data_IF_211635412469
#
_entry.id   IF_211635412469
#
_cell.length_a   1.000
_cell.length_b   1.000
_cell.length_c   1.000
_cell.angle_alpha   90.00
_cell.angle_beta   90.00
_cell.angle_gamma   90.00
#
_symmetry.space_group_name_H-M   'P 1'
#
loop_
_entity.id
_entity.type
_entity.pdbx_description
1 polymer ?
#
# COMPACT_ATOMS: atom_id res chain seq x y z
N UNK A 1 16.58 -29.70 -4.59
CA UNK A 1 16.20 -29.40 -5.52
C UNK A 1 16.55 -27.53 -5.64
N UNK A 2 17.17 -26.92 -4.26
CA UNK A 2 17.70 -25.92 -4.46
C UNK A 2 19.14 -25.76 -4.72
N UNK A 3 20.09 -26.76 -5.28
CA UNK A 3 21.12 -27.09 -5.69
C UNK A 3 21.07 -26.69 -7.23
N UNK A 4 20.53 -26.90 -7.98
CA UNK A 4 20.65 -26.59 -9.56
C UNK A 4 19.32 -25.74 -10.31
N UNK A 5 19.45 -24.83 -9.52
CA UNK A 5 19.22 -23.02 -9.87
C UNK A 5 20.47 -22.08 -9.60
N UNK A 6 21.88 -22.59 -10.30
CA UNK A 6 22.72 -21.77 -9.82
C UNK A 6 22.08 -20.17 -11.01
N UNK A 7 21.17 -19.38 -10.56
CA UNK A 7 20.74 -17.94 -10.97
C UNK A 7 21.64 -17.74 -10.96
N UNK A 8 22.45 -17.08 -12.71
CA UNK A 8 23.52 -16.64 -13.32
C UNK A 8 23.13 -15.14 -13.05
N UNK A 9 23.27 -14.56 -11.98
CA UNK A 9 23.54 -13.31 -11.87
C UNK A 9 23.38 -12.43 -12.76
N UNK A 10 24.45 -12.40 -13.73
CA UNK A 10 24.98 -12.15 -14.72
C UNK A 10 23.89 -11.81 -16.14
N UNK A 11 23.21 -12.60 -16.30
CA UNK A 11 21.87 -13.14 -17.15
C UNK A 11 20.54 -12.21 -16.80
N UNK A 12 20.61 -11.60 -15.48
CA UNK A 12 19.48 -10.70 -14.64
C UNK A 12 19.95 -9.24 -15.40
N UNK A 13 20.21 -9.27 -16.58
CA UNK A 13 20.90 -7.58 -16.79
C UNK A 13 19.19 -7.37 -17.37
N UNK A 14 19.05 -5.69 -16.62
CA UNK A 14 18.27 -4.90 -17.30
C UNK A 14 17.52 -5.08 -17.80
N UNK A 15 16.35 -5.80 -17.83
CA UNK A 15 15.13 -5.35 -19.00
C UNK A 15 15.35 -3.52 -18.64
N UNK A 16 14.96 -2.78 -19.32
CA UNK A 16 15.05 -1.51 -19.61
C UNK A 16 13.91 -0.63 -18.84
N UNK A 17 13.74 -1.05 -17.85
CA UNK A 17 13.28 -0.17 -16.34
C UNK A 17 13.09 1.48 -16.68
N UNK A 18 14.44 1.96 -17.04
CA UNK A 18 14.32 3.05 -17.08
C UNK A 18 13.25 3.89 -18.12
N UNK A 19 13.00 3.12 -19.04
CA UNK A 19 12.78 3.34 -20.34
C UNK A 19 11.01 3.14 -19.94
N UNK A 20 10.62 2.11 -19.48
CA UNK A 20 9.19 2.03 -19.03
C UNK A 20 8.73 3.08 -18.21
N UNK A 21 9.61 3.25 -17.22
CA UNK A 21 9.29 4.09 -16.42
C UNK A 21 9.34 5.76 -17.16
N UNK A 22 9.96 6.16 -17.63
CA UNK A 22 10.11 7.13 -18.58
C UNK A 22 8.99 7.43 -19.46
N UNK A 23 8.17 6.48 -19.84
CA UNK A 23 7.03 6.07 -20.78
C UNK A 23 5.75 6.04 -19.56
N UNK A 24 5.62 5.88 -18.21
CA UNK A 24 5.03 5.78 -17.57
C UNK A 24 4.65 7.18 -16.98
N UNK A 25 6.21 8.14 -16.70
CA UNK A 25 6.06 9.31 -16.86
C UNK A 25 5.43 10.60 -17.27
N UNK A 26 5.53 10.06 -18.98
CA UNK A 26 5.28 10.54 -19.98
C UNK A 26 3.58 10.60 -20.42
N UNK A 27 3.55 9.64 -19.82
CA UNK A 27 1.76 9.10 -20.74
C UNK A 27 1.47 9.54 -19.27
N UNK A 28 1.49 10.03 -17.79
CA UNK A 28 1.11 10.81 -16.78
C UNK A 28 0.71 11.98 -16.95
N UNK A 29 1.76 12.87 -17.31
CA UNK A 29 1.02 14.15 -17.97
C UNK A 29 0.24 14.01 -19.03
N UNK A 30 -0.54 13.05 -20.32
CA UNK A 30 -1.24 12.85 -20.73
C UNK A 30 -2.81 13.11 -20.45
N UNK A 31 -2.57 11.81 -19.12
CA UNK A 31 -3.62 11.32 -18.39
C UNK A 31 -4.18 12.56 -17.68
N UNK A 32 -3.10 13.61 -17.52
CA UNK A 32 -3.70 14.52 -16.17
C UNK A 32 -5.37 15.39 -16.62
N UNK A 33 -4.93 15.35 -18.00
CA UNK A 33 -6.07 16.13 -18.64
C UNK A 33 -7.44 15.57 -18.85
N UNK A 34 -7.51 14.08 -18.95
CA UNK A 34 -8.07 13.01 -19.33
C UNK A 34 -9.11 12.88 -18.20
N UNK A 35 -8.23 13.26 -16.96
CA UNK A 35 -8.47 12.03 -15.35
C UNK A 35 -9.78 13.53 -14.91
N UNK A 36 -8.97 14.69 -15.15
CA UNK A 36 -9.83 16.26 -15.26
C UNK A 36 -11.01 16.43 -15.99
N UNK A 37 -11.07 15.83 -17.31
CA UNK A 37 -12.32 16.10 -17.99
C UNK A 37 -13.30 15.04 -17.25
N UNK A 38 -13.00 13.87 -16.75
CA UNK A 38 -13.21 12.82 -16.29
C UNK A 38 -14.16 13.60 -14.96
N UNK A 39 -12.95 13.91 -14.11
CA UNK A 39 -13.56 14.52 -12.83
C UNK A 39 -14.65 15.48 -12.97
N UNK A 40 -14.55 16.32 -13.70
CA UNK A 40 -15.76 17.41 -14.07
C UNK A 40 -17.07 16.54 -14.84
N UNK A 41 -17.10 15.40 -14.50
CA UNK A 41 -18.16 14.70 -15.20
C UNK A 41 -19.16 13.90 -14.08
N UNK A 42 -18.89 14.16 -12.74
CA UNK A 42 -18.93 13.32 -11.68
C UNK A 42 -19.75 14.90 -10.88
N UNK A 43 -20.91 14.03 -10.01
CA UNK A 43 -21.92 14.74 -9.07
C UNK A 43 -20.86 15.30 -8.16
N UNK A 44 -21.23 15.73 -7.06
CA UNK A 44 -20.80 16.27 -5.87
C UNK A 44 -20.79 14.97 -4.72
N UNK A 45 -22.03 14.49 -4.76
CA UNK A 45 -22.46 13.29 -4.03
C UNK A 45 -21.17 11.99 -5.01
N UNK A 46 -21.04 11.71 -5.98
CA UNK A 46 -19.78 10.74 -6.45
C UNK A 46 -18.70 11.45 -5.92
N UNK A 47 -18.10 12.22 -6.41
CA UNK A 47 -16.69 12.50 -5.64
C UNK A 47 -16.51 12.73 -4.14
N UNK A 48 -17.56 13.05 -3.48
CA UNK A 48 -17.83 12.44 -1.78
C UNK A 48 -17.26 10.80 -1.64
N UNK A 49 -18.46 10.25 -2.55
CA UNK A 49 -18.55 9.01 -2.28
C UNK A 49 -16.89 7.95 -3.03
N UNK A 50 -16.18 9.04 -3.64
CA UNK A 50 -14.83 8.33 -4.15
C UNK A 50 -13.79 8.70 -2.96
N UNK A 51 -14.03 10.05 -2.31
CA UNK A 51 -13.47 10.62 -1.68
C UNK A 51 -12.96 9.37 -0.12
N UNK A 52 -14.38 9.10 0.36
CA UNK A 52 -14.73 8.27 1.44
C UNK A 52 -13.98 6.26 1.00
N UNK A 53 -14.34 6.45 -0.09
CA UNK A 53 -14.23 4.93 -0.45
C UNK A 53 -15.78 4.04 -0.15
N UNK A 54 -15.76 2.83 -0.49
CA UNK A 54 -16.92 1.66 -0.35
C UNK A 54 -16.78 1.40 0.98
N UNK A 55 -17.53 1.73 2.40
CA UNK A 55 -17.80 1.04 3.27
C UNK A 55 -18.25 0.02 3.86
N UNK A 56 -18.75 -0.72 2.35
CA UNK A 56 -19.21 -2.13 1.89
C UNK A 56 -20.47 -2.75 2.90
N UNK A 57 -21.17 -3.39 2.46
CA UNK A 57 -21.82 -4.03 3.46
C UNK A 57 -21.12 -5.23 4.14
N UNK A 58 -19.53 -4.98 5.00
CA UNK A 58 -19.09 -5.45 5.90
C UNK A 58 -19.86 -5.91 7.09
N UNK A 59 -19.92 -7.23 7.06
CA UNK A 59 -21.09 -7.59 8.28
C UNK A 59 -19.63 -7.77 9.31
N UNK A 60 -19.84 -6.45 9.97
CA UNK A 60 -18.92 -6.54 11.34
C UNK A 60 -17.60 -6.54 11.58
N UNK A 61 -16.91 -5.04 10.67
CA UNK A 61 -15.53 -5.25 11.00
C UNK A 61 -14.90 -4.42 10.00
N UNK A 62 -14.28 -3.93 10.08
CA UNK A 62 -13.43 -2.56 9.62
C UNK A 62 -11.88 -2.84 9.41
N UNK A 63 -11.46 -3.72 10.41
CA UNK A 63 -9.74 -3.14 10.02
C UNK A 63 -9.10 -4.43 9.11
N UNK A 64 -8.69 -4.02 8.16
CA UNK A 64 -7.88 -4.67 7.51
C UNK A 64 -8.92 -5.40 6.20
N UNK A 65 -9.85 -5.77 6.19
CA UNK A 65 -10.47 -6.69 5.71
C UNK A 65 -12.28 -5.95 5.14
N UNK A 66 -12.27 -4.77 4.89
CA UNK A 66 -13.13 -3.71 4.00
C UNK A 66 -13.60 -4.41 2.44
N UNK A 67 -13.15 -4.53 2.05
CA UNK A 67 -13.03 -5.06 0.38
C UNK A 67 -14.73 -6.12 0.22
N UNK A 68 -14.86 -5.54 -0.49
CA UNK A 68 -16.20 -6.38 -1.19
C UNK A 68 -15.96 -7.22 -2.58
N UNK A 69 -14.67 -6.77 -3.22
CA UNK A 69 -14.53 -7.28 -4.81
C UNK A 69 -13.88 -8.76 -4.10
N UNK A 70 -12.77 -8.57 -3.69
CA UNK A 70 -11.91 -10.07 -3.08
C UNK A 70 -11.76 -9.96 -1.66
N UNK A 71 -12.22 -10.78 -1.19
CA UNK A 71 -12.44 -11.19 0.23
C UNK A 71 -10.79 -11.14 1.27
N UNK A 72 -10.94 -10.71 2.13
CA UNK A 72 -10.15 -10.39 2.84
C UNK A 72 -9.08 -9.22 2.06
N UNK A 73 -9.45 -8.59 0.97
CA UNK A 73 -8.45 -7.43 0.91
C UNK A 73 -8.92 -5.80 1.54
N UNK A 74 -8.25 -5.25 2.03
CA UNK A 74 -8.53 -3.71 3.31
C UNK A 74 -9.46 -3.45 2.70
N UNK A 75 -9.39 -3.01 2.05
CA UNK A 75 -10.64 -1.86 1.35
C UNK A 75 -10.57 -2.13 -0.70
N UNK A 76 -11.94 -0.95 -0.98
CA UNK A 76 -12.11 -0.67 -2.23
C UNK A 76 -12.51 0.77 -2.11
N UNK A 77 -12.28 1.46 -3.34
CA UNK A 77 -13.02 2.72 -3.76
C UNK A 77 -14.49 2.56 -4.49
N UNK A 78 -15.30 3.46 -3.67
CA UNK A 78 -16.73 2.76 -4.32
C UNK A 78 -17.47 3.19 -5.50
N UNK A 79 -17.85 2.13 -5.65
CA UNK A 79 -18.49 2.27 -7.32
C UNK A 79 -19.66 2.64 -7.95
N UNK A 80 -19.45 3.96 -7.46
CA UNK A 80 -20.66 5.39 -7.64
C UNK A 80 -20.39 5.52 -9.01
N UNK A 81 -19.41 5.11 -10.02
CA UNK A 81 -18.92 5.91 -10.96
C UNK A 81 -18.41 4.77 -11.93
N UNK A 82 -18.76 3.23 -11.89
CA UNK A 82 -18.33 1.98 -12.72
C UNK A 82 -19.53 2.07 -13.50
N UNK A 83 -20.74 3.12 -14.08
CA UNK A 83 -21.46 3.17 -15.27
C UNK A 83 -20.53 4.04 -16.45
N UNK A 84 -19.73 4.93 -15.38
CA UNK A 84 -18.70 5.84 -16.33
C UNK A 84 -17.71 5.72 -16.93
N UNK A 85 -17.07 4.05 -16.48
CA UNK A 85 -16.46 3.40 -16.89
C UNK A 85 -14.84 3.86 -15.64
N UNK A 86 -15.27 4.33 -14.36
CA UNK A 86 -14.31 4.10 -13.49
C UNK A 86 -14.30 2.51 -12.32
N UNK A 87 -13.17 1.82 -13.15
CA UNK A 87 -13.07 0.98 -12.26
C UNK A 87 -12.72 0.53 -10.75
N UNK A 88 -13.64 0.14 -9.85
CA UNK A 88 -12.42 -0.12 -8.71
C UNK A 88 -11.41 0.26 -8.17
N UNK A 89 -10.48 0.51 -7.58
CA UNK A 89 -9.44 0.23 -6.94
C UNK A 89 -9.29 -0.62 -5.71
N UNK A 90 -8.51 -2.16 -5.81
CA UNK A 90 -8.61 -3.31 -4.67
C UNK A 90 -7.66 -2.66 -3.85
N UNK A 91 -7.62 -2.73 -2.53
CA UNK A 91 -6.34 -2.76 -1.61
C UNK A 91 -6.24 -3.43 -0.64
N UNK A 92 -5.19 -4.21 -0.86
CA UNK A 92 -4.90 -5.35 0.03
C UNK A 92 -3.54 -5.07 0.73
N UNK A 93 -3.94 -5.33 1.98
CA UNK A 93 -2.34 -4.99 2.89
C UNK A 93 -1.48 -6.24 3.07
N UNK A 94 -0.31 -6.23 3.73
CA UNK A 94 0.33 -7.36 3.72
C UNK A 94 1.67 -7.04 3.29
N UNK A 95 2.61 -6.14 4.11
CA UNK A 95 4.28 -5.94 4.28
C UNK A 95 4.94 -7.08 3.92
N UNK A 96 4.70 -8.27 4.48
CA UNK A 96 5.45 -9.43 4.62
C UNK A 96 4.71 -10.69 2.65
N UNK A 97 4.00 -9.62 2.36
CA UNK A 97 3.21 -10.74 0.88
C UNK A 97 1.89 -10.29 1.47
N UNK A 98 0.90 -10.51 0.05
CA UNK A 98 -0.37 -10.15 0.20
C UNK A 98 -1.06 -10.77 1.32
N UNK A 99 -2.23 -9.75 2.20
CA UNK A 99 -3.08 -10.74 3.21
C UNK A 99 -4.28 -10.27 2.51
N UNK A 100 -4.92 -11.51 2.16
CA UNK A 100 -6.23 -12.20 1.94
C UNK A 100 -6.87 -13.03 2.66
N UNK A 101 -8.18 -13.34 2.31
CA UNK A 101 -8.49 -14.35 3.39
C UNK A 101 -8.00 -15.62 2.58
N UNK A 102 -7.60 -16.68 3.33
CA UNK A 102 -6.94 -17.86 2.38
C UNK A 102 -7.90 -18.74 1.92
N UNK A 103 -8.86 -18.89 1.93
CA UNK A 103 -10.38 -19.07 1.40
C UNK A 103 -12.02 -18.41 1.70
N UNK A 104 -12.84 -18.31 0.85
CA UNK A 104 -14.10 -18.22 0.74
C UNK A 104 -14.87 -19.26 0.18
N UNK A 105 -15.99 -19.26 0.34
CA UNK A 105 -16.96 -19.57 -0.34
C UNK A 105 -18.10 -18.71 -1.62
N UNK A 106 -18.43 -19.59 -2.57
CA UNK A 106 -19.62 -18.57 -3.24
C UNK A 106 -20.53 -20.06 -3.35
N UNK A 107 -21.70 -19.49 -3.31
CA UNK A 107 -23.19 -19.96 -2.68
C UNK A 107 -24.12 -19.27 -3.72
N UNK A 108 -24.97 -19.42 -4.72
CA UNK A 108 -25.64 -18.46 -5.42
C UNK A 108 -24.83 -17.57 -6.14
N UNK A 109 -23.90 -17.47 -6.68
CA UNK A 109 -23.39 -15.99 -7.26
C UNK A 109 -22.75 -15.08 -6.15
N UNK A 110 -23.28 -15.73 -5.13
CA UNK A 110 -22.68 -14.63 -3.92
C UNK A 110 -21.57 -15.06 -2.93
N UNK A 111 -20.33 -14.18 -2.83
CA UNK A 111 -19.18 -14.46 -1.97
C UNK A 111 -19.68 -14.52 -0.33
N UNK A 112 -19.59 -15.71 0.39
CA UNK A 112 -19.68 -15.99 1.69
C UNK A 112 -18.66 -16.29 2.42
N UNK A 113 -18.30 -15.57 2.81
CA UNK A 113 -16.80 -15.28 4.01
C UNK A 113 -17.32 -15.52 5.43
N UNK A 114 -16.33 -15.65 6.15
CA UNK A 114 -16.34 -16.41 7.49
C UNK A 114 -16.72 -15.01 8.36
N UNK A 115 -17.05 -14.78 9.41
CA UNK A 115 -17.43 -14.01 10.01
C UNK A 115 -16.12 -13.10 10.52
N UNK A 116 -16.20 -11.77 11.12
CA UNK A 116 -15.23 -11.04 10.88
C UNK A 116 -14.15 -11.07 11.73
N UNK A 117 -14.19 -11.91 13.36
CA UNK A 117 -13.68 -12.24 14.41
C UNK A 117 -12.84 -12.91 14.08
N UNK A 118 -13.40 -13.82 13.04
CA UNK A 118 -12.81 -15.26 12.53
C UNK A 118 -11.51 -15.24 11.28
N UNK A 119 -12.23 -13.64 10.99
CA UNK A 119 -10.97 -12.85 9.58
C UNK A 119 -10.15 -12.19 10.14
N UNK A 120 -10.01 -11.72 11.14
CA UNK A 120 -9.03 -10.67 11.23
C UNK A 120 -7.91 -11.00 10.91
N UNK A 121 -7.01 -10.07 10.43
CA UNK A 121 -5.53 -9.93 10.08
C UNK A 121 -5.30 -11.48 9.50
N UNK A 122 -6.39 -11.48 8.29
CA UNK A 122 -6.10 -12.46 6.90
C UNK A 122 -6.30 -14.21 7.65
N UNK A 123 -7.12 -14.09 8.86
CA UNK A 123 -7.09 -15.47 9.15
C UNK A 123 -6.80 -16.03 10.37
N UNK A 124 -5.93 -15.25 11.06
CA UNK A 124 -5.35 -15.31 12.66
C UNK A 124 -5.96 -16.68 13.18
N UNK A 125 -7.46 -16.24 13.40
CA UNK A 125 -8.48 -17.01 14.07
C UNK A 125 -8.89 -17.86 13.50
N UNK A 126 -9.02 -18.35 12.28
CA UNK A 126 -9.03 -19.30 11.63
C UNK A 126 -10.17 -20.20 11.61
N UNK A 127 -11.43 -20.87 12.02
CA UNK A 127 -11.72 -21.76 12.33
C UNK A 127 -12.10 -23.04 11.00
N UNK A 128 -11.44 -23.50 11.17
CA UNK A 128 -11.42 -24.58 9.49
C UNK A 128 -12.82 -25.96 9.94
N UNK A 129 -13.21 -25.99 11.34
CA UNK A 129 -14.11 -26.84 11.59
C UNK A 129 -15.42 -25.84 11.15
N UNK A 130 -15.46 -24.85 10.99
CA UNK A 130 -16.97 -24.56 10.51
C UNK A 130 -17.34 -24.35 9.18
N UNK A 131 -18.41 -25.30 9.13
CA UNK A 131 -19.61 -25.40 7.83
C UNK A 131 -19.63 -23.65 7.03
N UNK A 132 -19.34 -23.46 5.52
CA UNK A 132 -19.88 -22.29 5.43
C UNK A 132 -20.57 -22.57 3.88
N UNK A 133 -21.94 -22.23 3.51
CA UNK A 133 -22.83 -22.82 2.39
C UNK A 133 -21.42 -22.64 0.95
N UNK A 134 -21.89 -23.38 0.12
CA UNK A 134 -21.28 -23.49 -1.39
C UNK A 134 -20.13 -23.56 -1.39
N UNK A 135 -19.67 -23.45 -2.80
CA UNK A 135 -18.06 -24.76 -3.02
C UNK A 135 -17.33 -23.50 -2.49
N UNK A 136 -16.21 -24.01 -2.00
CA UNK A 136 -14.87 -23.22 -1.29
C UNK A 136 -13.48 -23.19 -2.43
N UNK A 137 -13.64 -21.51 -2.58
CA UNK A 137 -12.17 -21.23 -3.46
C UNK A 137 -11.28 -20.52 -2.45
N UNK A 138 -9.98 -21.11 -2.99
CA UNK A 138 -8.57 -20.65 -2.20
C UNK A 138 -7.84 -19.46 -2.49
N UNK A 139 -7.54 -18.70 -2.14
CA UNK A 139 -6.60 -17.64 -2.55
C UNK A 139 -4.99 -17.64 -1.24
N UNK A 140 -4.80 -18.41 -1.81
CA UNK A 140 -2.96 -18.56 -0.64
C UNK A 140 -2.17 -17.45 -1.41
N UNK A 141 -1.60 -16.76 -0.70
CA UNK A 141 -0.74 -15.38 -0.89
C UNK A 141 0.49 -15.95 -0.62
N UNK A 142 2.01 -15.78 -1.40
CA UNK A 142 3.32 -15.82 -1.06
C UNK A 142 3.54 -15.12 0.15
N UNK A 143 4.29 -15.70 1.32
CA UNK A 143 5.14 -15.01 2.52
C UNK A 143 6.13 -14.68 1.59
N UNK A 144 7.14 -13.27 1.46
CA UNK A 144 8.26 -12.70 1.64
C UNK A 144 9.15 -13.01 2.71
N UNK A 145 10.44 -12.28 2.81
CA UNK A 145 10.94 -11.54 3.94
C UNK A 145 10.37 -10.36 4.75
N UNK A 146 10.64 -10.44 5.93
CA UNK A 146 10.34 -8.98 6.39
C UNK A 146 10.67 -7.76 5.76
N UNK A 147 10.67 -6.54 5.77
CA UNK A 147 11.00 -5.79 5.18
C UNK A 147 12.58 -5.80 5.88
N UNK A 148 13.24 -5.35 6.92
CA UNK A 148 14.43 -5.57 7.45
C UNK A 148 14.90 -6.32 7.24
N UNK A 149 14.90 -7.80 6.81
CA UNK A 149 15.82 -8.50 6.07
C UNK A 149 15.96 -8.28 4.73
N UNK A 150 15.29 -8.23 4.14
CA UNK A 150 14.94 -7.40 2.49
C UNK A 150 15.82 -6.40 2.44
N UNK A 151 16.04 -5.52 3.89
CA UNK A 151 16.57 -4.52 3.31
C UNK A 151 18.19 -4.54 3.43
N UNK A 152 18.62 -5.82 4.63
CA UNK A 152 19.97 -6.21 4.84
C UNK A 152 20.60 -6.84 3.44
N UNK A 153 19.87 -7.24 2.41
CA UNK A 153 20.52 -8.27 1.04
C UNK A 153 20.74 -6.50 0.46
N UNK A 154 20.90 -5.44 0.90
CA UNK A 154 21.81 -4.55 0.14
C UNK A 154 21.34 -4.18 -1.55
N UNK A 155 20.54 -5.45 -2.12
CA UNK A 155 20.42 -5.98 -3.24
C UNK A 155 19.26 -5.05 -3.96
N UNK A 156 19.12 -4.14 -4.54
CA UNK A 156 18.22 -3.65 -5.31
C UNK A 156 17.40 -4.55 -6.29
N UNK A 157 18.39 -5.15 -7.18
CA UNK A 157 17.50 -5.99 -7.98
C UNK A 157 16.95 -6.95 -7.94
N UNK A 158 17.82 -8.01 -6.49
CA UNK A 158 16.52 -8.93 -5.96
C UNK A 158 14.98 -8.44 -5.77
N UNK A 159 14.95 -6.98 -4.89
CA UNK A 159 14.29 -6.23 -4.16
C UNK A 159 12.93 -6.23 -5.60
N UNK A 160 13.52 -5.84 -6.69
CA UNK A 160 12.95 -5.62 -8.14
C UNK A 160 12.25 -6.81 -8.72
N UNK A 161 12.77 -7.88 -8.20
CA UNK A 161 12.17 -9.10 -8.43
C UNK A 161 11.18 -9.84 -7.47
N UNK A 162 11.40 -9.37 -6.01
CA UNK A 162 10.30 -9.85 -5.27
C UNK A 162 9.45 -9.03 -5.61
N UNK A 163 9.30 -7.39 -5.96
CA UNK A 163 8.32 -6.46 -5.86
C UNK A 163 7.54 -7.03 -7.58
N UNK A 164 8.31 -7.44 -8.30
CA UNK A 164 7.78 -7.93 -9.48
C UNK A 164 6.54 -9.13 -9.81
N UNK A 165 7.31 -10.10 -8.58
CA UNK A 165 6.49 -11.53 -8.16
C UNK A 165 4.82 -10.88 -7.40
N UNK A 166 5.11 -10.16 -6.41
CA UNK A 166 3.99 -9.30 -5.61
C UNK A 166 2.92 -9.04 -6.62
N UNK A 167 3.50 -8.12 -7.54
CA UNK A 167 2.57 -7.53 -8.72
C UNK A 167 2.05 -8.43 -9.73
N UNK A 168 2.60 -9.74 -9.83
CA UNK A 168 2.17 -10.77 -10.77
C UNK A 168 0.74 -11.13 -9.79
N UNK A 169 1.09 -11.45 -8.47
CA UNK A 169 0.05 -12.55 -7.59
C UNK A 169 -0.87 -11.25 -7.59
N UNK A 170 -0.67 -9.74 -7.35
CA UNK A 170 -1.46 -8.84 -7.62
C UNK A 170 -2.66 -9.12 -8.55
N UNK A 171 -2.04 -8.84 -9.46
CA UNK A 171 -2.98 -8.86 -10.61
C UNK A 171 -3.96 -10.57 -11.03
N UNK A 172 -3.19 -11.80 -10.33
CA UNK A 172 -4.03 -13.08 -10.51
C UNK A 172 -4.58 -12.26 -9.28
N UNK A 173 -4.85 -11.78 -8.37
CA UNK A 173 -6.29 -11.94 -7.18
C UNK A 173 -6.92 -10.49 -7.82
N UNK A 174 -6.83 -9.75 -8.70
CA UNK A 174 -7.48 -8.39 -9.02
C UNK A 174 -7.47 -7.13 -7.89
N UNK A 175 -5.95 -7.34 -7.23
CA UNK A 175 -5.79 -6.09 -6.50
C UNK A 175 -4.68 -4.90 -7.17
N UNK A 176 -5.27 -4.25 -6.82
CA UNK A 176 -4.51 -2.83 -7.31
C UNK A 176 -3.81 -1.79 -6.73
N UNK A 177 -4.24 -1.91 -5.50
CA UNK A 177 -2.85 -1.17 -4.51
C UNK A 177 -2.65 -2.12 -3.33
N UNK A 178 -1.41 -2.10 -3.17
CA UNK A 178 -0.53 -3.09 -2.29
C UNK A 178 -0.34 -2.00 -0.87
N UNK A 179 -0.91 -1.77 0.02
CA UNK A 179 -0.50 -1.28 1.23
C UNK A 179 0.66 -1.49 1.84
N UNK A 180 1.95 -1.64 1.26
CA UNK A 180 3.05 -1.51 1.31
C UNK A 180 4.12 -1.11 0.21
N UNK A 181 5.56 -1.06 0.84
CA UNK A 181 6.00 -0.66 1.49
C UNK A 181 6.32 -0.04 3.01
N UNK A 182 6.17 -0.69 4.05
CA UNK A 182 6.90 0.30 5.18
C UNK A 182 7.79 0.70 5.23
N UNK A 183 7.78 2.16 5.57
CA UNK A 183 9.48 2.50 5.29
C UNK A 183 9.73 3.71 6.19
N UNK A 184 8.98 3.97 7.73
CA UNK A 184 9.10 4.50 8.23
C UNK A 184 10.64 3.69 9.19
N UNK A 185 11.59 5.05 9.46
CA UNK A 185 12.87 4.65 10.46
C UNK A 185 12.92 3.93 11.63
N UNK A 186 13.95 3.11 11.92
CA UNK A 186 14.25 2.58 12.75
C UNK A 186 14.92 3.08 13.95
N UNK A 187 13.70 3.71 14.83
CA UNK A 187 14.43 4.61 15.77
C UNK A 187 14.37 4.41 16.88
N UNK A 188 13.61 3.48 17.47
CA UNK A 188 13.54 2.31 18.90
C UNK A 188 13.31 1.15 18.46
N UNK A 189 14.09 0.38 18.93
CA UNK A 189 14.29 -1.23 18.80
C UNK A 189 12.98 -2.03 19.51
N UNK A 190 12.65 -0.96 20.30
CA UNK A 190 10.99 -1.23 21.04
C UNK A 190 9.72 -1.40 20.31
N UNK A 191 9.91 -0.23 18.67
CA UNK A 191 8.82 -0.56 18.10
C UNK A 191 8.16 -1.66 17.39
N UNK A 192 7.12 -1.78 17.87
CA UNK A 192 6.44 -3.13 17.05
C UNK A 192 6.24 -3.68 15.73
N UNK A 193 6.54 -2.65 15.02
CA UNK A 193 6.43 -2.84 13.89
C UNK A 193 7.61 -2.24 12.99
N UNK A 194 8.94 -2.12 13.33
CA UNK A 194 9.81 -2.18 13.08
C UNK A 194 10.32 -3.69 11.98
N UNK A 195 9.76 -4.89 12.17
CA UNK A 195 10.15 -5.43 11.02
C UNK A 195 9.29 -5.33 9.82
N UNK A 196 8.45 -4.58 9.55
CA UNK A 196 8.03 -5.06 8.21
C UNK A 196 8.82 -3.22 7.98
N UNK A 197 9.36 -2.42 8.33
CA UNK A 197 10.33 -0.90 7.87
C UNK A 197 11.79 -1.96 7.52
N UNK A 198 12.33 -1.11 6.90
CA UNK A 198 13.50 -1.15 6.11
C UNK A 198 14.77 -0.81 6.68
N UNK A 199 15.03 0.63 7.54
CA UNK A 199 16.31 0.64 8.13
C UNK A 199 16.32 1.74 8.68
N UNK A 200 17.51 2.01 10.07
CA UNK A 200 17.40 3.15 10.98
C UNK A 200 17.77 4.17 9.63
N UNK A 201 18.61 4.03 8.53
CA UNK A 201 18.77 4.92 7.87
C UNK A 201 18.16 5.18 6.10
N UNK A 202 17.80 6.92 6.33
CA UNK A 202 16.48 6.87 5.39
C UNK A 202 17.10 6.74 3.90
N UNK A 203 18.58 6.16 3.36
CA UNK A 203 18.89 6.59 2.13
C UNK A 203 18.62 4.79 1.75
N UNK A 204 19.19 4.12 2.47
CA UNK A 204 18.53 2.25 2.45
C UNK A 204 16.92 2.43 2.53
N UNK A 205 16.35 3.03 3.36
CA UNK A 205 14.84 3.01 3.29
C UNK A 205 14.41 3.32 2.19
N UNK A 206 14.54 4.56 1.41
CA UNK A 206 14.38 4.83 0.32
C UNK A 206 14.36 4.28 -0.98
N UNK A 207 15.67 4.00 -1.22
CA UNK A 207 15.95 3.14 -2.51
C UNK A 207 15.73 2.02 -2.65
N UNK A 208 15.44 0.89 -1.11
CA UNK A 208 14.84 -0.31 -1.15
C UNK A 208 13.23 -0.37 -1.58
N UNK A 209 12.52 0.74 -1.05
CA UNK A 209 11.20 1.07 -1.19
C UNK A 209 11.26 1.47 -2.42
N UNK A 210 11.95 2.21 -3.01
CA UNK A 210 11.99 2.55 -4.25
C UNK A 210 12.04 1.06 -5.70
N UNK A 211 12.86 0.44 -5.31
CA UNK A 211 13.19 -0.68 -6.05
C UNK A 211 12.30 -1.71 -5.48
N UNK A 212 11.27 -2.16 -5.02
CA UNK A 212 10.51 -2.67 -4.27
C UNK A 212 9.04 -2.00 -5.33
N UNK A 213 8.73 -0.82 -5.32
CA UNK A 213 7.86 0.13 -5.90
C UNK A 213 8.07 -0.23 -7.21
N UNK A 214 8.79 -0.13 -7.76
CA UNK A 214 9.51 -0.63 -9.34
C UNK A 214 9.09 -1.74 -10.13
N UNK A 215 9.31 -2.68 -9.14
CA UNK A 215 9.30 -3.96 -8.90
C UNK A 215 7.66 -4.42 -9.40
N UNK A 216 6.82 -3.68 -8.01
CA UNK A 216 5.29 -4.30 -8.25
C UNK A 216 4.40 -3.40 -9.44
N UNK A 217 5.04 -1.83 -9.81
CA UNK A 217 4.26 -1.38 -10.95
C UNK A 217 4.85 -1.41 -12.39
N UNK A 218 6.21 -3.03 -12.42
CA UNK A 218 6.31 -3.49 -13.78
C UNK A 218 5.13 -4.28 -14.14
N UNK A 219 4.05 -4.65 -13.23
CA UNK A 219 2.71 -4.44 -13.32
C UNK A 219 1.33 -4.42 -13.71
N UNK A 220 1.01 -4.52 -15.02
CA UNK A 220 -0.20 -3.17 -15.51
C UNK A 220 -0.82 -3.52 -14.19
N UNK A 221 -1.36 -2.08 -13.96
CA UNK A 221 -2.65 -1.79 -12.94
C UNK A 221 -2.11 -1.96 -11.31
N UNK A 222 -1.41 -2.45 -11.13
CA UNK A 222 -1.19 -2.67 -10.12
C UNK A 222 0.55 -1.88 -9.40
N UNK A 223 -0.29 -1.35 -7.98
CA UNK A 223 0.68 -0.31 -7.52
C UNK A 223 0.92 -0.41 -5.84
N UNK A 224 1.73 0.43 -5.33
CA UNK A 224 2.38 0.78 -4.33
C UNK A 224 1.68 1.85 -3.35
N UNK A 225 1.26 1.43 -2.17
CA UNK A 225 1.28 2.27 -1.38
C UNK A 225 2.01 2.50 -0.06
N UNK A 226 3.21 3.84 -0.09
CA UNK A 226 4.01 3.91 0.83
C UNK A 226 3.53 4.68 1.79
N UNK A 227 4.29 3.99 3.10
CA UNK A 227 3.42 4.01 4.44
C UNK A 227 4.83 3.91 5.75
N UNK A 228 4.34 4.76 6.46
CA UNK A 228 3.12 5.41 7.09
C UNK A 228 3.56 6.76 6.87
N UNK A 229 3.09 7.76 6.64
CA UNK A 229 4.17 9.18 5.94
C UNK A 229 3.45 10.26 6.58
N UNK A 230 3.83 10.67 7.98
CA UNK A 230 5.16 10.91 8.24
C UNK A 230 5.64 10.14 9.71
N UNK A 231 6.99 9.75 10.40
CA UNK A 231 6.85 9.89 11.38
C UNK A 231 6.26 8.90 12.23
N UNK A 232 5.93 7.89 12.19
CA UNK A 232 5.40 6.62 12.79
C UNK A 232 6.38 5.71 13.06
N UNK A 233 6.90 6.00 14.45
CA UNK A 233 8.08 5.24 15.09
C UNK A 233 8.25 4.60 16.11
N UNK A 234 6.76 4.48 16.48
CA UNK A 234 6.61 3.90 17.61
C UNK A 234 5.07 3.55 17.58
N UNK A 235 4.38 2.34 18.37
CA UNK A 235 3.08 2.06 18.12
C UNK A 235 2.58 2.43 19.63
N UNK A 236 2.97 2.37 20.67
CA UNK A 236 2.69 2.87 21.68
C UNK A 236 1.77 4.20 21.39
N UNK A 237 0.60 4.39 22.20
CA UNK A 237 -0.33 5.26 21.70
C UNK A 237 -0.37 6.39 20.34
N UNK A 238 -0.21 5.15 19.45
CA UNK A 238 0.28 6.18 18.23
C UNK A 238 -0.68 7.27 17.97
N UNK A 239 -1.80 6.72 17.77
CA UNK A 239 -3.13 8.07 17.59
C UNK A 239 -3.21 9.29 17.87
N UNK A 240 -2.18 8.99 19.38
CA UNK A 240 -2.42 10.97 20.12
C UNK A 240 -0.72 11.15 20.43
N UNK A 241 -0.32 10.40 19.63
CA UNK A 241 1.58 10.93 20.00
C UNK A 241 1.85 11.96 18.93
N UNK A 242 2.77 13.12 19.82
CA UNK A 242 3.44 14.44 18.96
C UNK A 242 4.80 13.77 18.36
N UNK A 243 5.09 13.71 17.32
CA UNK A 243 6.57 13.77 16.66
C UNK A 243 6.68 15.14 16.93
N UNK A 244 7.23 15.84 17.88
CA UNK A 244 7.85 17.04 17.92
C UNK A 244 9.28 16.90 17.55
N UNK A 245 9.88 18.16 16.43
CA UNK A 245 10.89 17.66 15.46
C UNK A 245 11.39 18.90 14.64
N UNK A 246 12.52 18.85 14.54
CA UNK A 246 12.98 20.10 13.65
C UNK A 246 12.65 20.12 12.42
N UNK A 247 12.28 21.26 11.75
CA UNK A 247 12.62 20.87 9.98
C UNK A 247 14.05 20.21 9.44
N UNK A 248 14.76 20.52 9.83
CA UNK A 248 16.32 19.80 9.19
C UNK A 248 16.22 18.59 9.59
N UNK A 249 15.41 18.20 11.14
CA UNK A 249 15.79 16.24 11.54
C UNK A 249 14.86 15.87 10.40
N UNK A 250 13.26 16.52 10.48
CA UNK A 250 12.29 16.11 10.61
C UNK A 250 12.96 15.70 8.16
N UNK A 251 13.31 16.83 7.57
CA UNK A 251 13.43 16.63 5.72
C UNK A 251 14.84 15.62 6.11
N UNK A 252 15.87 15.23 6.92
CA UNK A 252 17.41 14.89 6.42
C UNK A 252 17.00 13.41 7.08
N UNK A 253 15.99 13.06 8.06
CA UNK A 253 16.09 11.72 8.38
C UNK A 253 14.55 11.32 8.06
N UNK A 254 13.48 11.69 8.70
CA UNK A 254 12.21 11.43 8.66
C UNK A 254 11.51 11.23 7.23
N UNK A 255 11.54 12.56 6.44
CA UNK A 255 11.05 12.43 5.09
C UNK A 255 12.13 11.96 4.23
N UNK A 256 13.77 11.92 4.21
CA UNK A 256 14.07 11.35 3.01
C UNK A 256 14.31 10.31 2.63
N UNK A 257 13.88 9.32 3.25
CA UNK A 257 13.42 7.95 2.74
C UNK A 257 11.71 8.27 1.71
N UNK A 258 11.43 8.75 2.49
CA UNK A 258 9.81 8.86 0.99
C UNK A 258 10.40 10.12 -0.44
N UNK A 259 11.15 10.87 -0.04
CA UNK A 259 12.06 11.74 -1.03
C UNK A 259 12.65 10.91 -2.39
N UNK A 260 13.16 9.67 -1.70
CA UNK A 260 13.78 9.08 -2.65
C UNK A 260 12.96 7.67 -3.45
N UNK A 261 12.10 7.62 -2.48
CA UNK A 261 10.83 6.73 -3.11
C UNK A 261 9.93 7.19 -3.94
N UNK A 262 9.37 8.50 -3.91
CA UNK A 262 8.73 9.28 -5.06
C UNK A 262 9.46 9.67 -5.63
N UNK A 263 10.93 10.33 -6.07
CA UNK A 263 11.37 10.36 -6.96
C UNK A 263 11.98 9.40 -7.52
N UNK A 264 12.34 8.75 -7.31
CA UNK A 264 13.18 7.51 -8.16
C UNK A 264 12.05 6.22 -8.78
N UNK A 265 10.98 6.24 -8.13
CA UNK A 265 9.70 5.31 -8.54
C UNK A 265 8.42 5.74 -8.54
N UNK A 266 7.84 6.58 -8.31
CA UNK A 266 6.28 7.21 -8.67
C UNK A 266 5.61 6.84 -7.56
N UNK A 267 5.38 6.35 -6.32
CA UNK A 267 4.26 4.87 -6.13
C UNK A 267 3.19 5.51 -6.53
N UNK A 268 1.95 4.83 -6.54
CA UNK A 268 0.70 5.10 -6.78
C UNK A 268 0.08 5.81 -5.89
N UNK A 269 0.37 5.37 -4.35
CA UNK A 269 -0.11 6.22 -3.12
C UNK A 269 0.87 5.87 -2.39
N UNK A 270 0.45 6.98 -1.48
CA UNK A 270 1.18 7.45 -0.04
C UNK A 270 0.21 6.97 1.24
N UNK A 271 0.46 6.72 2.12
CA UNK A 271 -0.77 6.38 3.25
C UNK A 271 0.06 7.33 4.24
N UNK A 272 -0.79 8.34 4.75
CA UNK A 272 -0.52 8.98 6.25
C UNK A 272 -0.28 8.29 7.60
N UNK A 273 0.38 8.57 8.27
CA UNK A 273 1.00 7.74 9.68
C UNK A 273 -0.40 8.67 10.61
N UNK A 274 -0.82 7.73 11.48
CA UNK A 274 -1.69 8.42 12.64
C UNK A 274 -1.30 9.60 13.45
N UNK A 275 0.00 9.90 13.72
CA UNK A 275 0.51 10.43 14.58
C UNK A 275 0.46 11.88 14.34
N UNK A 276 0.77 12.68 15.48
CA UNK A 276 0.57 14.01 15.20
C UNK A 276 2.28 14.70 14.45
N UNK A 277 2.52 15.46 13.78
CA UNK A 277 3.65 15.95 13.87
C UNK A 277 4.04 17.85 13.96
N UNK A 278 4.27 17.93 15.19
CA UNK A 278 4.74 19.46 15.06
C UNK A 278 3.20 19.87 15.43
N UNK A 279 2.00 19.18 16.45
CA UNK A 279 0.90 19.24 17.04
C UNK A 279 -0.28 19.51 15.68
N UNK A 280 0.18 19.11 14.41
CA UNK A 280 -0.27 18.79 13.50
C UNK A 280 -0.99 17.09 13.01
N UNK A 281 -1.62 16.76 13.03
CA UNK A 281 -2.42 15.26 12.18
C UNK A 281 -1.63 14.97 11.09
N UNK A 282 -0.37 13.87 10.38
CA UNK A 282 -0.04 13.85 9.29
C UNK A 282 -0.81 14.06 7.67
N UNK A 283 -2.27 13.07 8.49
CA UNK A 283 -3.58 13.39 7.68
C UNK A 283 -4.25 14.68 7.31
N UNK A 284 -3.61 15.85 7.98
CA UNK A 284 -4.59 17.33 7.75
C UNK A 284 -3.22 17.94 7.31
N UNK A 285 -2.13 17.88 7.57
CA UNK A 285 -0.47 18.51 7.44
C UNK A 285 -0.66 19.03 6.02
N UNK A 286 -0.82 20.33 5.48
CA UNK A 286 -0.85 20.22 4.72
C UNK A 286 0.71 20.88 4.02
N UNK A 287 1.43 21.19 4.94
CA UNK A 287 2.71 21.36 4.50
C UNK A 287 3.62 19.91 3.84
N UNK A 288 3.33 18.78 4.63
CA UNK A 288 3.36 17.71 4.75
C UNK A 288 2.85 16.95 3.06
N UNK A 289 1.35 17.17 3.21
CA UNK A 289 0.84 16.48 1.79
C UNK A 289 0.89 17.02 0.76
N UNK A 290 0.69 18.43 0.57
CA UNK A 290 1.00 19.13 -0.36
C UNK A 290 2.26 19.89 -0.72
N UNK A 291 2.74 20.76 0.29
CA UNK A 291 3.95 21.12 0.00
C UNK A 291 4.75 20.56 -0.38
N UNK A 292 5.28 19.17 0.61
CA UNK A 292 6.48 18.58 0.41
C UNK A 292 6.32 17.32 -0.35
N UNK A 293 4.95 16.28 -0.54
CA UNK A 293 4.51 15.59 -1.28
C UNK A 293 4.43 15.94 -2.51
N UNK A 294 3.93 16.87 -3.16
CA UNK A 294 3.20 17.16 -4.12
C UNK A 294 3.72 18.27 -4.84
N UNK A 295 4.63 19.28 -3.96
CA UNK A 295 4.83 20.31 -4.78
C UNK A 295 6.07 20.59 -4.72
N UNK A 296 6.68 20.05 -3.95
CA UNK A 296 8.65 19.49 -3.57
C UNK A 296 9.38 18.75 -4.28
N UNK A 297 8.54 17.37 -4.29
CA UNK A 297 8.58 16.26 -4.65
C UNK A 297 8.19 15.54 -6.19
N UNK A 298 7.31 16.85 -6.40
CA UNK A 298 6.53 16.23 -7.32
C UNK A 298 5.40 14.86 -7.47
N UNK A 299 5.02 13.95 -6.34
CA UNK A 299 4.24 13.29 -6.03
C UNK A 299 2.86 13.77 -6.65
N UNK A 300 2.17 12.57 -7.86
CA UNK A 300 1.54 12.72 -8.30
C UNK A 300 0.24 11.77 -8.21
N UNK A 301 0.51 10.78 -7.40
CA UNK A 301 -0.35 9.75 -6.65
C UNK A 301 -1.79 9.80 -5.88
N UNK A 302 -2.29 9.06 -5.42
CA UNK A 302 -3.34 9.09 -4.37
C UNK A 302 -2.41 9.00 -2.97
N UNK A 303 -3.05 10.26 -2.16
CA UNK A 303 -2.95 10.23 -0.52
C UNK A 303 -4.18 9.96 -0.08
N UNK A 304 -3.96 8.38 0.90
CA UNK A 304 -5.26 7.97 1.64
C UNK A 304 -4.77 8.68 3.10
N UNK A 305 -5.27 8.35 4.12
CA UNK A 305 -5.43 8.37 5.94
C UNK A 305 -5.11 6.73 5.82
N UNK A 306 -3.90 6.10 6.86
CA UNK A 306 -4.53 4.95 7.63
C UNK A 306 -5.87 4.99 8.28
N UNK A 307 -6.10 3.57 8.67
CA UNK A 307 -7.63 3.12 9.10
C UNK A 307 -8.02 4.27 10.00
N UNK A 308 -9.44 4.95 10.45
CA UNK A 308 -10.10 5.58 10.88
C UNK A 308 -9.07 6.57 11.53
N UNK A 309 -8.79 7.24 11.12
CA UNK A 309 -7.60 8.39 11.11
C UNK A 309 -8.66 9.50 11.54
N UNK A 310 -9.52 9.77 10.58
CA UNK A 310 -10.98 10.76 10.22
C UNK A 310 -11.66 10.86 11.20
N UNK A 311 -11.74 9.97 11.87
CA UNK A 311 -12.74 9.45 13.25
C UNK A 311 -12.26 10.37 14.44
N UNK A 312 -11.16 10.84 14.14
CA UNK A 312 -10.14 11.31 15.98
C UNK A 312 -10.33 12.96 15.91
N UNK A 313 -11.04 13.47 14.54
CA UNK A 313 -11.01 14.90 14.85
C UNK A 313 -12.39 15.32 15.05
N UNK A 314 -13.15 14.72 16.01
CA UNK A 314 -14.30 15.41 16.93
C UNK A 314 -13.74 16.75 17.61
#
# INVERSE_FOLDING_TARGET
LAAEQKLNVAELHATDFTTEVIEYKKNSELCEKDALDFVNTLTEEELINLAAGDPGKAQGGNLGAAGISVPGSAGETHRCAIDKGLASIVLADGPAGLRLMKYYHVNDGSIVTMPFEFSLEGGLFYDDSRELPGERYYQYCTAIPVGTLLAQTWNRTLIREVGAMIGTEMEHFGVTLWLAPGMNIHRNPLCGRNFEYYSEDPYVAGTIAAAMTEGVQSNYGCGTTIKHFACNNQEDNRMGSDSVISERTLREVYLKGFEIAVRESQPLSIMTSYNLINGVHAANNYDLCTETARNEWGFRGMIMTDWTTTEVDE
#
